data_IF_695978472180
#
_entry.id   IF_695978472180
#
_cell.length_a   1.000
_cell.length_b   1.000
_cell.length_c   1.000
_cell.angle_alpha   90.00
_cell.angle_beta   90.00
_cell.angle_gamma   90.00
#
_symmetry.space_group_name_H-M   'P 1'
#
loop_
_entity.id
_entity.type
_entity.pdbx_description
1 polymer ?
#
# COMPACT_ATOMS: atom_id res chain seq x y z
N UNK A 1 8.61 38.68 -4.54
CA UNK A 1 7.97 37.61 -4.96
C UNK A 1 8.34 36.56 -4.26
N UNK A 2 6.89 36.23 -3.90
CA UNK A 2 6.84 34.98 -2.56
C UNK A 2 7.59 33.94 -3.02
N UNK A 3 8.54 32.92 -2.91
CA UNK A 3 9.28 31.92 -3.06
C UNK A 3 7.29 30.81 -2.09
N UNK A 4 6.75 30.31 -2.91
CA UNK A 4 5.76 28.95 -2.76
C UNK A 4 6.52 27.90 -1.92
N UNK A 5 6.88 27.62 -0.66
CA UNK A 5 7.68 26.34 -0.11
C UNK A 5 6.66 25.58 -0.03
N UNK A 6 6.50 24.71 -1.42
CA UNK A 6 5.54 23.21 -1.56
C UNK A 6 6.09 22.86 -0.73
N UNK A 7 5.27 22.21 0.87
CA UNK A 7 6.04 21.42 1.55
C UNK A 7 5.12 19.97 1.26
N UNK A 8 6.27 19.35 0.91
CA UNK A 8 5.80 17.98 0.69
C UNK A 8 5.41 16.96 1.70
N UNK A 9 4.39 17.31 2.51
CA UNK A 9 4.22 16.43 3.60
C UNK A 9 4.33 14.83 3.71
N UNK A 10 4.86 13.81 4.12
CA UNK A 10 5.63 12.50 3.99
C UNK A 10 4.03 11.71 4.15
N UNK A 11 4.61 10.55 3.35
CA UNK A 11 3.92 9.72 3.01
C UNK A 11 2.77 8.94 3.95
N UNK A 12 3.58 9.09 5.73
CA UNK A 12 2.91 8.63 6.62
C UNK A 12 1.40 9.56 6.56
N UNK A 13 1.69 10.82 6.08
CA UNK A 13 0.20 11.77 5.88
C UNK A 13 -1.05 11.02 4.76
N UNK A 14 -0.39 9.96 4.02
CA UNK A 14 -1.37 9.31 3.03
C UNK A 14 -2.26 8.49 3.63
N UNK A 15 -2.09 7.70 4.79
CA UNK A 15 -2.63 6.69 5.46
C UNK A 15 -3.38 7.52 6.35
N UNK A 16 -3.52 8.79 6.89
CA UNK A 16 -4.64 9.87 7.52
C UNK A 16 -5.73 10.27 6.72
N UNK A 17 -4.99 10.36 5.45
CA UNK A 17 -5.86 11.14 4.20
C UNK A 17 -7.12 10.41 4.08
N UNK A 18 -7.44 9.00 4.12
CA UNK A 18 -8.09 8.40 3.54
C UNK A 18 -8.07 8.08 1.87
N UNK A 19 -6.96 8.67 1.49
CA UNK A 19 -6.86 8.12 0.01
C UNK A 19 -5.74 6.58 0.01
N UNK A 20 -5.89 5.71 0.74
CA UNK A 20 -5.14 4.43 -0.03
C UNK A 20 -6.29 3.56 0.67
N UNK A 21 -6.73 2.27 -0.55
CA UNK A 21 -6.99 1.21 -0.66
C UNK A 21 -7.01 -0.11 -0.19
N UNK A 22 -8.06 -0.12 0.79
CA UNK A 22 -7.85 -1.33 1.89
C UNK A 22 -8.61 -2.35 1.77
N UNK A 23 -8.53 -3.59 1.75
CA UNK A 23 -9.55 -4.81 1.77
C UNK A 23 -9.50 -5.68 3.33
N UNK A 24 -10.47 -6.64 3.76
CA UNK A 24 -11.09 -6.37 4.62
C UNK A 24 -10.28 -8.52 4.31
N UNK A 25 -10.01 -8.91 3.22
CA UNK A 25 -8.77 -9.56 2.83
C UNK A 25 -7.85 -9.93 2.64
N UNK A 26 -7.21 -10.82 2.34
CA UNK A 26 -5.58 -10.65 2.14
C UNK A 26 -5.53 -11.30 0.45
N UNK A 27 -5.09 -10.72 -0.47
CA UNK A 27 -4.39 -10.77 -1.75
C UNK A 27 -3.69 -11.83 -1.81
N UNK A 28 -3.09 -12.69 -1.12
CA UNK A 28 -2.71 -14.00 -1.33
C UNK A 28 -3.56 -14.96 -0.44
N UNK A 29 -3.23 -16.16 -1.71
CA UNK A 29 -3.07 -17.46 -0.47
C UNK A 29 -2.05 -17.96 -0.60
N UNK A 30 -1.92 -18.91 0.71
CA UNK A 30 -0.52 -19.45 0.94
C UNK A 30 0.48 -20.26 -0.15
N UNK A 31 -0.41 -20.53 -1.34
CA UNK A 31 0.32 -21.04 -2.50
C UNK A 31 1.24 -19.74 -3.43
N UNK A 32 0.82 -19.10 -3.37
CA UNK A 32 1.41 -17.75 -3.83
C UNK A 32 2.23 -17.20 -3.30
N UNK A 33 2.55 -17.41 -2.11
CA UNK A 33 3.56 -16.72 -1.15
C UNK A 33 4.76 -17.20 -1.39
N UNK A 34 5.82 -15.98 -1.33
CA UNK A 34 7.03 -16.10 -1.52
C UNK A 34 8.07 -15.31 -0.77
N UNK A 35 9.71 -15.90 -0.33
CA UNK A 35 9.90 -14.91 -0.11
C UNK A 35 11.27 -14.68 -0.61
N UNK A 36 11.31 -13.48 -0.25
CA UNK A 36 13.01 -13.05 -1.43
C UNK A 36 13.87 -11.69 -0.50
N UNK A 37 15.45 -12.30 0.01
CA UNK A 37 16.04 -12.07 0.60
C UNK A 37 16.38 -10.64 0.58
N UNK A 38 16.56 -10.55 -0.72
CA UNK A 38 16.84 -9.17 -1.30
C UNK A 38 15.83 -8.31 -0.92
N UNK A 39 14.82 -7.89 -0.47
CA UNK A 39 13.86 -7.25 0.86
C UNK A 39 14.54 -6.70 1.74
N UNK A 40 15.27 -7.40 2.71
CA UNK A 40 15.31 -7.41 3.85
C UNK A 40 16.40 -6.06 3.94
N UNK A 41 16.39 -5.42 5.21
CA UNK A 41 17.02 -4.30 5.45
C UNK A 41 16.41 -2.86 5.49
N UNK A 42 17.45 -2.10 5.30
CA UNK A 42 16.76 -0.48 5.68
C UNK A 42 16.89 -0.05 4.30
N UNK A 43 15.79 0.69 3.72
CA UNK A 43 15.59 1.42 2.64
C UNK A 43 14.84 2.65 3.06
N UNK A 44 14.98 3.75 2.65
CA UNK A 44 15.37 5.37 2.30
C UNK A 44 15.00 5.78 1.62
N UNK A 45 14.40 7.13 1.20
CA UNK A 45 13.60 7.81 0.25
C UNK A 45 14.73 8.19 -0.34
N UNK A 46 14.99 7.90 -2.12
CA UNK A 46 16.13 7.92 -2.72
C UNK A 46 16.24 9.93 -2.96
N UNK A 47 15.35 10.29 -2.60
CA UNK A 47 15.79 11.88 -3.10
C UNK A 47 15.63 12.98 -1.53
N UNK A 48 15.74 12.25 -0.90
CA UNK A 48 16.00 12.91 1.10
C UNK A 48 16.83 12.42 1.61
N UNK A 49 18.02 13.19 1.92
CA UNK A 49 19.11 13.16 2.55
C UNK A 49 19.22 13.55 4.04
N UNK A 50 18.16 14.38 4.81
CA UNK A 50 18.42 15.24 5.93
C UNK A 50 17.64 13.69 6.97
N UNK A 51 17.76 14.69 8.01
CA UNK A 51 17.39 13.26 9.46
C UNK A 51 15.69 13.35 9.71
N UNK A 52 15.09 13.82 8.76
CA UNK A 52 13.41 13.88 9.17
C UNK A 52 13.32 12.62 7.78
N UNK A 53 13.86 11.60 7.14
CA UNK A 53 13.61 10.58 6.28
C UNK A 53 12.51 9.67 6.65
N UNK A 54 11.87 9.50 5.89
CA UNK A 54 10.99 7.88 5.91
C UNK A 54 12.23 6.91 5.77
N UNK A 55 12.10 6.05 6.97
CA UNK A 55 12.54 4.91 6.86
C UNK A 55 11.64 3.78 6.89
N UNK A 56 12.22 2.72 5.82
CA UNK A 56 11.28 1.67 5.37
C UNK A 56 12.55 0.30 6.03
N UNK A 57 11.89 -0.42 6.94
CA UNK A 57 12.50 -1.55 7.50
C UNK A 57 12.22 -2.99 7.61
N UNK A 58 12.56 -4.14 6.22
CA UNK A 58 12.22 -5.02 6.67
C UNK A 58 13.06 -6.06 7.16
N UNK A 59 12.12 -7.08 7.85
CA UNK A 59 12.59 -8.17 8.98
C UNK A 59 12.01 -8.71 8.80
N UNK A 60 12.87 -10.40 8.57
CA UNK A 60 12.60 -11.52 8.72
C UNK A 60 12.06 -12.24 9.94
N UNK A 61 10.62 -12.43 10.03
CA UNK A 61 10.45 -13.19 11.26
C UNK A 61 9.64 -14.21 11.31
N UNK A 62 9.30 -15.09 10.01
CA UNK A 62 8.37 -15.98 9.73
C UNK A 62 9.21 -16.60 8.59
N UNK A 63 9.31 -17.71 8.00
CA UNK A 63 9.28 -18.45 6.29
C UNK A 63 9.38 -17.79 5.47
N UNK A 64 7.90 -16.66 5.61
CA UNK A 64 7.27 -15.97 4.47
C UNK A 64 6.52 -14.52 4.63
N UNK A 65 7.07 -14.55 6.17
CA UNK A 65 6.71 -13.51 6.71
C UNK A 65 7.91 -12.05 7.15
N UNK A 66 7.35 -11.04 6.66
CA UNK A 66 8.24 -9.87 7.24
C UNK A 66 7.96 -9.22 7.90
N UNK A 67 8.53 -8.50 8.86
CA UNK A 67 7.96 -7.15 9.39
C UNK A 67 8.60 -6.18 9.12
N UNK A 68 7.34 -5.37 8.70
CA UNK A 68 7.37 -4.26 7.80
C UNK A 68 7.58 -2.83 8.88
N UNK A 69 8.97 -2.33 8.87
CA UNK A 69 8.27 -1.06 9.65
C UNK A 69 8.68 0.49 8.95
N UNK A 70 7.82 1.05 8.97
CA UNK A 70 7.71 2.29 8.34
C UNK A 70 7.74 3.45 9.70
N UNK A 71 8.94 4.14 9.66
CA UNK A 71 9.19 5.52 10.78
C UNK A 71 9.57 6.53 9.72
N UNK A 72 9.02 7.75 10.43
CA UNK A 72 9.55 9.29 9.91
C UNK A 72 9.72 9.85 11.45
N UNK A 73 9.92 10.86 11.26
CA UNK A 73 10.38 12.35 12.28
C UNK A 73 9.02 12.15 13.39
N UNK A 74 8.27 11.96 13.31
CA UNK A 74 6.58 11.60 14.09
C UNK A 74 6.14 10.69 14.21
N UNK A 75 5.99 9.24 13.58
CA UNK A 75 5.22 8.10 13.92
C UNK A 75 6.34 6.68 13.75
N UNK A 76 6.03 5.52 14.12
CA UNK A 76 6.70 4.60 13.67
C UNK A 76 5.17 4.03 13.52
N UNK A 77 4.82 3.17 12.32
CA UNK A 77 3.80 2.16 12.33
C UNK A 77 4.78 0.51 11.61
N UNK A 78 4.02 -0.42 12.63
CA UNK A 78 4.66 -1.60 12.16
C UNK A 78 3.77 -2.96 11.54
N UNK A 79 3.95 -3.71 10.38
CA UNK A 79 2.99 -4.31 9.56
C UNK A 79 3.70 -5.59 9.58
N UNK A 80 2.68 -7.18 9.74
CA UNK A 80 2.66 -7.99 9.06
C UNK A 80 2.91 -8.04 7.43
N UNK A 81 3.73 -8.38 7.10
CA UNK A 81 3.97 -8.30 5.56
C UNK A 81 4.47 -9.53 4.72
N UNK A 82 3.25 -9.57 3.83
CA UNK A 82 3.78 -10.97 2.76
C UNK A 82 4.12 -10.50 1.76
N UNK A 83 5.32 -11.32 1.23
CA UNK A 83 5.56 -11.20 -0.43
C UNK A 83 4.72 -12.10 -1.28
N UNK A 84 4.17 -11.81 -2.49
CA UNK A 84 3.48 -12.79 -3.18
C UNK A 84 3.44 -12.59 -4.66
N UNK A 85 3.71 -13.60 -5.83
CA UNK A 85 3.48 -13.20 -7.00
C UNK A 85 2.01 -13.66 -7.44
N UNK A 86 1.40 -13.50 -8.16
CA UNK A 86 0.73 -12.99 -8.76
C UNK A 86 0.52 -12.39 -10.29
N UNK A 87 -0.04 -13.51 -11.48
CA UNK A 87 -0.09 -13.25 -12.66
C UNK A 87 1.64 -12.33 -13.59
N UNK A 88 2.62 -13.29 -12.32
CA UNK A 88 4.08 -13.26 -13.18
C UNK A 88 4.77 -11.66 -12.25
N UNK A 89 3.60 -10.78 -12.02
CA UNK A 89 3.30 -9.54 -10.66
C UNK A 89 3.78 -9.60 -9.65
N UNK A 90 5.29 -9.00 -8.91
CA UNK A 90 5.13 -9.37 -7.21
C UNK A 90 4.55 -8.00 -6.72
N UNK A 91 4.22 -8.45 -5.62
CA UNK A 91 3.38 -7.59 -4.49
C UNK A 91 3.52 -7.77 -3.10
N UNK A 92 3.49 -6.81 -2.26
CA UNK A 92 3.57 -6.80 -0.58
C UNK A 92 2.12 -6.81 -0.45
N UNK A 93 1.57 -7.65 0.87
CA UNK A 93 0.49 -7.82 1.09
C UNK A 93 1.00 -6.90 3.03
N UNK A 94 -0.12 -6.47 3.18
CA UNK A 94 0.72 -5.70 4.51
C UNK A 94 -0.13 -5.06 5.60
N UNK A 95 -0.32 -5.97 6.59
CA UNK A 95 -1.59 -5.95 7.94
C UNK A 95 -1.01 -5.18 8.92
N UNK A 96 -1.57 -3.94 9.49
CA UNK A 96 -1.03 -3.02 10.79
C UNK A 96 -0.93 -4.28 11.64
N UNK A 97 -0.12 -4.06 12.67
CA UNK A 97 0.32 -4.97 13.85
C UNK A 97 -0.20 -4.49 15.20
N UNK A 98 -0.21 -3.23 14.90
CA UNK A 98 -0.82 -2.13 16.56
C UNK A 98 -2.22 -2.03 16.01
N UNK A 99 -3.30 -3.32 16.25
CA UNK A 99 -4.82 -3.69 16.19
C UNK A 99 -5.31 -2.97 17.43
N UNK A 100 -6.30 -2.47 17.46
CA UNK A 100 -7.29 -2.24 18.48
C UNK A 100 -8.31 -3.07 18.45
N UNK A 101 -8.45 -3.78 19.49
CA UNK A 101 -9.89 -4.96 19.45
C UNK A 101 -10.76 -5.11 18.64
N UNK A 102 -11.33 -3.71 18.26
CA UNK A 102 -12.47 -3.79 17.68
C UNK A 102 -12.12 -2.75 15.75
N UNK A 103 -11.22 -3.30 15.54
CA UNK A 103 -10.79 -2.85 14.44
C UNK A 103 -10.96 -4.15 13.10
N UNK A 104 -11.52 -3.47 12.31
CA UNK A 104 -11.54 -5.05 10.97
C UNK A 104 -9.87 -4.67 10.49
N UNK A 105 -9.52 -5.90 10.36
CA UNK A 105 -8.12 -5.81 10.02
C UNK A 105 -8.65 -5.19 8.16
N UNK A 106 -7.62 -4.69 7.91
CA UNK A 106 -7.11 -3.79 6.84
C UNK A 106 -5.81 -3.93 6.29
N UNK A 107 -6.06 -4.86 5.14
CA UNK A 107 -4.79 -5.26 4.39
C UNK A 107 -4.85 -4.06 2.87
N UNK A 108 -3.17 -3.71 2.74
CA UNK A 108 -2.74 -2.55 2.18
C UNK A 108 -1.53 -3.15 1.27
N UNK A 109 -1.89 -3.10 -0.19
CA UNK A 109 -1.16 -3.64 -1.48
C UNK A 109 -0.09 -3.05 -1.83
N UNK A 110 0.92 -3.27 -1.87
CA UNK A 110 1.95 -2.50 -2.98
C UNK A 110 2.25 -3.36 -3.91
N UNK A 111 2.62 -2.99 -5.06
CA UNK A 111 3.14 -3.52 -6.30
C UNK A 111 4.44 -3.34 -6.03
N UNK A 112 4.95 -4.41 -6.62
CA UNK A 112 7.06 -4.17 -6.88
C UNK A 112 7.29 -4.01 -7.99
N UNK A 113 7.80 -3.23 -9.00
CA UNK A 113 7.92 -2.47 -10.08
C UNK A 113 9.17 -2.50 -10.21
N UNK A 114 10.12 -3.19 -8.98
CA UNK A 114 11.82 -3.23 -9.09
C UNK A 114 12.04 -3.42 -7.27
N UNK A 115 13.15 -3.91 -7.45
CA UNK A 115 13.85 -4.50 -6.23
C UNK A 115 15.62 -4.20 -5.91
N UNK A 116 16.10 -3.65 -7.24
CA UNK A 116 17.06 -3.62 -7.46
C UNK A 116 17.51 -2.42 -9.07
N UNK A 117 18.47 -1.90 -8.84
CA UNK A 117 18.86 -1.63 -7.75
C UNK A 117 18.14 -0.62 -6.35
N UNK A 118 17.28 -0.47 -7.22
CA UNK A 118 15.91 0.22 -6.07
C UNK A 118 14.65 -0.42 -5.99
N UNK A 119 14.29 -0.07 -4.24
CA UNK A 119 12.80 -0.78 -4.47
C UNK A 119 11.64 0.33 -4.86
N UNK A 120 11.03 -0.05 -5.61
CA UNK A 120 9.95 0.76 -6.57
C UNK A 120 8.60 0.29 -6.18
N UNK A 121 7.91 0.96 -5.04
CA UNK A 121 6.44 0.48 -5.00
C UNK A 121 5.75 1.30 -5.23
N UNK A 122 4.40 0.72 -5.79
CA UNK A 122 3.16 1.27 -6.52
C UNK A 122 2.05 0.81 -5.39
N UNK A 123 0.96 1.60 -4.75
CA UNK A 123 -0.13 1.57 -4.27
C UNK A 123 -1.70 1.19 -5.69
N UNK A 124 -2.59 0.85 -5.55
CA UNK A 124 -3.37 0.87 -6.06
C UNK A 124 -3.85 2.74 -6.01
N UNK A 125 -4.41 3.61 -7.34
CA UNK A 125 -4.82 4.52 -7.29
C UNK A 125 -6.27 4.55 -6.82
N UNK A 126 -6.78 5.17 -5.87
CA UNK A 126 -7.37 5.52 -5.15
C UNK A 126 -8.88 6.00 -6.22
N UNK A 127 -8.80 7.05 -7.10
CA UNK A 127 -9.40 8.34 -7.75
C UNK A 127 -9.61 7.13 -8.85
N UNK A 128 -8.81 6.52 -9.38
CA UNK A 128 -9.36 5.87 -10.54
C UNK A 128 -10.44 4.86 -9.74
N UNK A 129 -9.87 3.87 -8.89
CA UNK A 129 -10.60 2.99 -8.26
C UNK A 129 -11.93 3.53 -7.99
N UNK A 130 -12.07 4.36 -7.58
CA UNK A 130 -13.56 5.31 -6.82
C UNK A 130 -14.24 5.44 -8.47
N UNK A 131 -13.57 6.12 -9.36
CA UNK A 131 -14.27 6.15 -10.55
C UNK A 131 -14.75 5.28 -11.18
N UNK A 132 -13.83 3.98 -11.32
CA UNK A 132 -14.22 2.69 -11.67
C UNK A 132 -15.77 2.09 -11.06
N UNK A 133 -15.52 1.66 -9.70
CA UNK A 133 -16.79 1.40 -9.29
C UNK A 133 -18.02 2.50 -8.75
N UNK A 134 -18.01 3.83 -8.95
CA UNK A 134 -19.24 4.80 -9.62
C UNK A 134 -19.92 4.39 -10.77
N UNK A 135 -19.02 4.00 -11.81
CA UNK A 135 -19.44 4.00 -13.07
C UNK A 135 -19.82 2.48 -12.90
N UNK A 136 -19.38 1.49 -12.53
CA UNK A 136 -19.66 0.20 -12.35
C UNK A 136 -19.76 -0.68 -10.74
N UNK A 137 -20.43 -0.43 -9.92
CA UNK A 137 -20.95 -0.68 -8.58
C UNK A 137 -20.41 -2.51 -8.83
N UNK A 138 -20.37 -3.21 -9.27
CA UNK A 138 -20.22 -4.96 -9.71
C UNK A 138 -18.89 -5.10 -9.69
N UNK A 139 -18.01 -3.70 -10.58
CA UNK A 139 -16.66 -3.94 -10.39
C UNK A 139 -15.68 -4.95 -9.22
N UNK A 140 -15.62 -4.55 -8.45
CA UNK A 140 -15.65 -5.18 -7.48
C UNK A 140 -16.40 -5.18 -5.88
N UNK A 141 -16.49 -6.10 -4.76
CA UNK A 141 -17.06 -5.48 -3.89
C UNK A 141 -16.60 -4.77 -2.94
N UNK A 142 -16.89 -3.56 -2.60
CA UNK A 142 -16.23 -2.50 -2.07
C UNK A 142 -17.74 -1.85 -0.76
N UNK A 143 -16.85 -0.87 -0.02
CA UNK A 143 -17.83 0.13 0.92
C UNK A 143 -16.91 0.92 0.55
N UNK A 144 -17.45 2.35 0.77
CA UNK A 144 -17.40 3.57 0.17
C UNK A 144 -17.74 4.52 2.07
N UNK A 145 -16.63 4.95 2.50
CA UNK A 145 -17.18 5.45 3.83
C UNK A 145 -16.94 6.88 4.05
N UNK A 146 -17.56 7.72 3.61
CA UNK A 146 -17.84 8.83 3.49
C UNK A 146 -16.75 9.92 4.49
N UNK A 147 -16.22 10.94 4.41
CA UNK A 147 -15.12 11.86 5.41
C UNK A 147 -16.10 12.26 6.24
N UNK A 148 -15.91 12.57 7.51
CA UNK A 148 -16.66 13.49 8.66
C UNK A 148 -17.62 14.51 7.72
N UNK A 149 -17.48 15.21 6.61
CA UNK A 149 -18.17 16.21 6.25
C UNK A 149 -19.12 15.28 4.91
N UNK A 150 -19.45 14.39 5.09
CA UNK A 150 -20.20 13.46 3.80
C UNK A 150 -19.14 13.38 2.60
N UNK A 151 -18.43 13.62 2.25
CA UNK A 151 -17.36 13.46 1.22
C UNK A 151 -17.18 12.25 1.05
N UNK A 152 -17.42 11.47 -0.04
CA UNK A 152 -16.50 10.32 -0.81
C UNK A 152 -15.47 10.15 -1.52
N UNK A 153 -15.27 11.87 -1.98
CA UNK A 153 -13.90 12.15 -3.21
C UNK A 153 -13.02 12.87 -2.12
N UNK A 154 -13.35 13.23 -1.06
CA UNK A 154 -12.24 14.05 -0.59
C UNK A 154 -11.95 13.53 0.89
N UNK A 155 -11.15 12.23 1.01
CA UNK A 155 -10.86 12.17 2.38
C UNK A 155 -11.72 10.43 2.76
N UNK A 156 -12.76 10.28 2.06
CA UNK A 156 -13.58 8.97 2.17
C UNK A 156 -12.61 8.17 2.09
N UNK A 157 -12.85 6.78 3.11
CA UNK A 157 -12.24 5.73 2.96
C UNK A 157 -12.72 4.48 1.99
N UNK A 158 -12.17 4.11 1.11
CA UNK A 158 -12.51 2.63 -0.22
C UNK A 158 -11.93 1.71 0.46
N UNK A 159 -12.83 0.51 1.02
CA UNK A 159 -12.45 -0.52 1.40
C UNK A 159 -12.94 -1.84 0.61
N UNK A 160 -12.12 -2.70 -0.34
CA UNK A 160 -12.14 -3.80 -0.44
C UNK A 160 -13.15 -4.85 0.36
N UNK A 161 -14.05 -5.15 -0.07
CA UNK A 161 -14.90 -6.30 0.62
C UNK A 161 -15.05 -7.85 0.17
N UNK A 162 -14.29 -7.96 -0.79
CA UNK A 162 -14.35 -8.23 -1.88
C UNK A 162 -13.25 -10.12 -1.16
N UNK A 163 -13.75 -11.36 -1.56
CA UNK A 163 -12.85 -12.02 -0.67
C UNK A 163 -11.56 -12.51 -1.82
N UNK A 164 -10.87 -13.03 -1.40
CA UNK A 164 -9.34 -13.49 -1.83
C UNK A 164 -9.32 -14.01 -3.53
N UNK A 165 -10.21 -14.65 -3.90
CA UNK A 165 -10.21 -15.00 -5.03
C UNK A 165 -10.62 -14.34 -6.13
N UNK A 166 -12.12 -13.27 -5.59
CA UNK A 166 -12.02 -11.92 -6.21
C UNK A 166 -11.43 -10.96 -6.74
N UNK A 167 -10.20 -10.42 -5.59
CA UNK A 167 -9.50 -9.89 -5.71
C UNK A 167 -8.56 -10.10 -6.58
N UNK A 168 -8.27 -11.30 -6.37
CA UNK A 168 -6.81 -11.59 -7.36
C UNK A 168 -7.26 -11.52 -8.82
N UNK A 169 -8.76 -12.12 -8.99
CA UNK A 169 -8.75 -12.24 -10.21
C UNK A 169 -9.28 -10.43 -10.98
N UNK A 170 -9.66 -9.49 -10.05
CA UNK A 170 -9.49 -8.24 -10.12
C UNK A 170 -7.91 -7.48 -10.25
N UNK A 171 -7.46 -8.15 -9.81
CA UNK A 171 -5.81 -7.58 -9.93
C UNK A 171 -5.64 -8.06 -11.14
N UNK A 172 -5.24 -9.09 -11.21
CA UNK A 172 -5.39 -9.93 -12.96
C UNK A 172 -5.86 -8.95 -13.95
N UNK A 173 -6.98 -8.72 -13.99
CA UNK A 173 -7.77 -7.94 -14.92
C UNK A 173 -6.83 -6.56 -15.00
N UNK A 174 -6.60 -5.68 -14.14
CA UNK A 174 -5.80 -4.53 -13.95
C UNK A 174 -4.31 -4.34 -13.92
N UNK A 175 -3.66 -5.95 -14.12
CA UNK A 175 -2.13 -5.47 -13.88
C UNK A 175 -1.49 -4.24 -14.87
N UNK A 176 -2.34 -4.26 -16.10
CA UNK A 176 -1.41 -3.86 -17.33
C UNK A 176 -1.65 -2.73 -17.53
N UNK A 177 -2.75 -1.85 -16.80
CA UNK A 177 -3.81 -0.67 -16.38
C UNK A 177 -2.56 0.40 -15.52
N UNK A 178 -2.32 1.16 -16.64
CA UNK A 178 -1.36 1.94 -16.00
C UNK A 178 -1.93 3.16 -14.72
N UNK A 179 -3.37 3.38 -15.05
CA UNK A 179 -4.18 4.36 -14.24
C UNK A 179 -4.66 3.58 -13.22
N UNK A 180 -4.23 2.30 -13.01
CA UNK A 180 -4.71 2.00 -11.78
C UNK A 180 -3.64 1.75 -10.85
N UNK A 181 -2.65 2.56 -10.78
CA UNK A 181 -0.99 2.30 -10.09
C UNK A 181 -0.74 3.62 -9.79
N UNK A 182 -0.39 4.29 -8.71
CA UNK A 182 0.00 5.41 -8.33
C UNK A 182 1.40 5.37 -9.14
N UNK A 183 1.96 6.93 -8.70
CA UNK A 183 3.41 7.08 -9.40
C UNK A 183 4.18 6.39 -8.47
N UNK A 184 5.48 5.93 -8.83
CA UNK A 184 6.21 4.76 -7.99
C UNK A 184 6.80 5.59 -6.54
N UNK A 185 6.55 5.38 -5.25
CA UNK A 185 8.04 5.41 -4.63
C UNK A 185 8.85 4.31 -4.91
N UNK A 186 9.92 5.55 -4.46
CA UNK A 186 11.90 4.79 -4.85
C UNK A 186 12.36 4.59 -4.01
N UNK A 187 12.86 3.82 -3.39
CA UNK A 187 13.32 3.59 -2.01
C UNK A 187 14.69 2.99 -2.16
N UNK A 188 16.02 3.61 -2.08
CA UNK A 188 17.36 2.98 -2.36
C UNK A 188 17.61 2.51 -0.68
N UNK A 189 18.53 1.36 -1.32
CA UNK A 189 19.02 0.12 0.52
C UNK A 189 19.88 1.66 0.91
N UNK A 190 20.05 1.05 2.43
CA UNK A 190 20.81 1.72 3.22
C UNK A 190 21.97 1.47 4.07
#
# INVERSE_FOLDING_TARGET
MKKITVIILGFALFFLAGCVVSSIYPYYTAKDLTFDPALLGTWGDAEKTNDNNEVWLFEKIEAQTYKMTIRDSSETNAFDTHLFTLGGQKFLDSLPRDRVDYHTPEHFLFRIKSMTPTLELQLLDYEWLTKLVEQNPKAIRHIIVPNEAGHTNEGGRLTLTADTAELQEFLRKHLNNTNAWVKPIVLTKR
#
